data_IF_628100202720
#
_entry.id   IF_628100202720
#
_cell.length_a   1.000
_cell.length_b   1.000
_cell.length_c   1.000
_cell.angle_alpha   90.00
_cell.angle_beta   90.00
_cell.angle_gamma   90.00
#
_symmetry.space_group_name_H-M   'P 1'
#
loop_
_entity.id
_entity.type
_entity.pdbx_description
1 polymer ?
#
# COMPACT_ATOMS: atom_id res chain seq x y z
N UNK A 1 11.33 -35.03 -39.45
CA UNK A 1 10.29 -35.34 -38.52
C UNK A 1 9.80 -33.92 -38.15
N UNK A 2 8.70 -34.10 -38.97
CA UNK A 2 7.38 -32.81 -39.34
C UNK A 2 7.13 -32.69 -38.18
N UNK A 3 7.39 -31.61 -37.04
CA UNK A 3 6.83 -30.67 -36.17
C UNK A 3 4.85 -30.65 -36.45
N UNK A 4 4.16 -31.24 -35.65
CA UNK A 4 2.84 -31.35 -35.62
C UNK A 4 2.14 -30.26 -35.01
N UNK A 5 2.14 -28.53 -35.53
CA UNK A 5 1.84 -27.80 -34.78
C UNK A 5 0.35 -27.10 -35.18
N UNK A 6 -0.37 -28.20 -35.34
CA UNK A 6 -2.15 -28.19 -35.60
C UNK A 6 -2.95 -28.75 -34.45
N UNK A 7 -2.23 -29.52 -33.32
CA UNK A 7 -2.54 -30.08 -32.26
C UNK A 7 -3.22 -29.23 -31.12
N UNK A 8 -2.41 -27.78 -30.85
CA UNK A 8 -2.62 -26.99 -29.64
C UNK A 8 -4.68 -26.42 -29.54
N UNK A 9 -4.54 -25.82 -30.42
CA UNK A 9 -5.81 -24.65 -30.66
C UNK A 9 -7.00 -25.66 -30.73
N UNK A 10 -7.01 -27.10 -31.12
CA UNK A 10 -8.53 -27.96 -30.93
C UNK A 10 -8.38 -28.42 -29.49
N UNK A 11 -7.25 -28.63 -28.51
CA UNK A 11 -7.03 -28.31 -27.35
C UNK A 11 -7.72 -27.87 -26.21
N UNK A 12 -7.44 -26.45 -26.62
CA UNK A 12 -8.00 -25.31 -25.59
C UNK A 12 -9.94 -25.09 -26.06
N UNK A 13 -10.47 -25.63 -27.19
CA UNK A 13 -11.57 -25.25 -27.35
C UNK A 13 -12.88 -26.39 -25.93
N UNK A 14 -12.69 -27.47 -25.90
CA UNK A 14 -13.04 -27.94 -25.00
C UNK A 14 -13.20 -26.82 -23.42
N UNK A 15 -11.79 -26.69 -23.11
CA UNK A 15 -11.80 -26.11 -21.87
C UNK A 15 -12.42 -24.40 -22.10
N UNK A 16 -12.38 -23.77 -22.92
CA UNK A 16 -13.04 -22.42 -23.21
C UNK A 16 -14.59 -22.63 -23.08
N UNK A 17 -14.91 -23.88 -23.84
CA UNK A 17 -16.61 -24.38 -23.90
C UNK A 17 -17.10 -24.62 -22.08
N UNK A 18 -16.36 -25.41 -21.88
CA UNK A 18 -16.08 -25.62 -20.23
C UNK A 18 -16.01 -24.09 -19.42
N UNK A 19 -15.12 -23.34 -19.27
CA UNK A 19 -15.21 -22.12 -18.74
C UNK A 19 -16.56 -21.10 -19.22
N UNK A 20 -16.57 -20.63 -20.35
CA UNK A 20 -17.94 -20.29 -20.90
C UNK A 20 -19.70 -20.85 -20.34
N UNK A 21 -19.09 -22.03 -20.46
CA UNK A 21 -20.45 -22.97 -19.54
C UNK A 21 -20.80 -22.58 -18.36
N UNK A 22 -19.13 -22.65 -17.46
CA UNK A 22 -19.37 -22.45 -15.81
C UNK A 22 -19.98 -20.85 -15.67
N UNK A 23 -19.44 -19.75 -16.61
CA UNK A 23 -19.88 -18.67 -16.52
C UNK A 23 -21.15 -18.56 -16.81
N UNK A 24 -22.12 -18.86 -17.89
CA UNK A 24 -23.53 -18.64 -17.85
C UNK A 24 -23.97 -19.63 -17.06
N UNK A 25 -23.82 -20.56 -16.22
CA UNK A 25 -24.18 -21.50 -15.29
C UNK A 25 -24.53 -20.70 -13.93
N UNK A 26 -23.17 -20.03 -13.60
CA UNK A 26 -22.77 -19.18 -12.49
C UNK A 26 -23.74 -17.53 -12.53
N UNK A 27 -23.72 -17.09 -14.03
CA UNK A 27 -24.79 -16.27 -14.03
C UNK A 27 -26.49 -16.70 -13.97
N UNK A 28 -26.29 -17.70 -14.44
CA UNK A 28 -28.38 -18.23 -14.38
C UNK A 28 -28.56 -18.05 -12.64
N UNK A 29 -27.21 -19.22 -12.25
CA UNK A 29 -27.54 -19.02 -10.53
C UNK A 29 -27.76 -17.90 -10.09
N UNK A 30 -26.89 -16.84 -10.07
CA UNK A 30 -27.25 -15.79 -9.50
C UNK A 30 -28.17 -14.87 -10.27
N UNK A 31 -28.80 -14.81 -10.79
CA UNK A 31 -29.77 -13.99 -11.73
C UNK A 31 -31.19 -15.25 -11.10
N UNK A 32 -31.11 -16.30 -11.35
CA UNK A 32 -32.35 -17.15 -10.38
C UNK A 32 -32.38 -17.13 -9.34
N UNK A 33 -31.12 -17.32 -8.62
CA UNK A 33 -31.04 -17.10 -7.25
C UNK A 33 -31.13 -16.69 -6.55
N UNK A 34 -30.93 -15.12 -6.89
CA UNK A 34 -30.64 -14.01 -6.30
C UNK A 34 -32.49 -13.31 -6.22
N UNK A 35 -33.38 -14.02 -7.34
CA UNK A 35 -35.12 -13.89 -7.19
C UNK A 35 -35.76 -14.84 -6.61
N UNK A 36 -35.00 -16.11 -5.86
CA UNK A 36 -35.56 -17.39 -5.26
C UNK A 36 -35.33 -17.00 -3.79
N UNK A 37 -34.44 -16.30 -3.53
CA UNK A 37 -34.09 -15.78 -1.86
C UNK A 37 -35.30 -15.25 -1.07
N UNK A 38 -35.80 -15.43 -0.11
CA UNK A 38 -36.46 -14.63 0.59
C UNK A 38 -36.20 -13.41 1.04
N UNK A 39 -37.28 -12.10 0.78
CA UNK A 39 -36.80 -10.76 1.17
C UNK A 39 -35.96 -10.74 2.42
N UNK A 40 -35.39 -9.86 2.47
CA UNK A 40 -34.45 -10.04 4.10
C UNK A 40 -35.67 -9.77 5.76
N UNK A 41 -36.23 -10.39 6.16
CA UNK A 41 -37.05 -10.08 7.23
C UNK A 41 -36.19 -9.50 8.11
N UNK A 42 -35.88 -8.21 8.68
CA UNK A 42 -35.17 -7.46 9.51
C UNK A 42 -35.27 -5.74 9.67
N UNK A 43 -34.44 -5.28 10.82
CA UNK A 43 -34.37 -4.25 10.00
C UNK A 43 -33.52 -3.65 9.44
N UNK A 44 -33.55 -2.72 8.22
CA UNK A 44 -32.31 -2.19 7.45
C UNK A 44 -30.59 -2.30 8.10
N UNK A 45 -30.10 -2.25 7.17
CA UNK A 45 -28.46 -2.48 7.53
C UNK A 45 -28.19 -0.94 7.05
N UNK A 46 -28.25 0.20 7.43
CA UNK A 46 -27.89 1.44 6.35
C UNK A 46 -26.30 1.57 7.09
N UNK A 47 -25.41 1.48 6.20
CA UNK A 47 -24.03 1.92 6.37
C UNK A 47 -24.00 2.79 5.50
N UNK A 48 -23.48 3.76 5.53
CA UNK A 48 -22.46 4.96 4.90
C UNK A 48 -21.01 5.27 5.31
N UNK A 49 -20.11 4.82 4.19
CA UNK A 49 -19.09 5.26 4.52
C UNK A 49 -18.87 6.67 3.68
N UNK A 50 -18.02 7.16 4.35
CA UNK A 50 -17.33 8.58 4.04
C UNK A 50 -16.12 8.47 3.32
N UNK A 51 -16.47 8.32 1.83
CA UNK A 51 -14.78 8.00 1.10
C UNK A 51 -14.22 9.31 0.65
N UNK A 52 -14.60 10.54 0.74
CA UNK A 52 -14.21 12.09 1.11
C UNK A 52 -14.46 12.90 1.34
N UNK A 53 -13.77 13.91 2.32
CA UNK A 53 -14.30 15.18 3.08
C UNK A 53 -13.18 16.28 1.86
N UNK A 54 -13.91 17.37 1.66
CA UNK A 54 -13.55 18.17 0.88
C UNK A 54 -14.24 19.81 1.87
N UNK A 55 -13.02 20.56 2.43
CA UNK A 55 -13.14 21.43 3.73
C UNK A 55 -13.07 23.07 2.29
N UNK A 56 -13.78 23.81 2.22
CA UNK A 56 -13.26 24.76 1.69
C UNK A 56 -14.36 26.18 2.74
N UNK A 57 -13.97 27.31 2.90
CA UNK A 57 -14.09 28.16 3.75
C UNK A 57 -15.67 28.52 3.90
N UNK A 58 -16.07 27.99 4.94
CA UNK A 58 -17.89 28.14 5.03
C UNK A 58 -18.52 26.94 4.43
N UNK A 59 -17.58 26.33 4.46
CA UNK A 59 -18.42 24.51 4.31
C UNK A 59 -17.39 23.34 3.54
N UNK A 60 -18.08 21.70 4.46
CA UNK A 60 -17.51 20.86 4.84
C UNK A 60 -18.68 20.06 3.24
N UNK A 61 -17.66 19.48 2.86
CA UNK A 61 -18.16 18.71 1.52
C UNK A 61 -18.07 17.12 1.66
N UNK A 62 -18.83 15.85 2.10
CA UNK A 62 -18.82 15.01 1.75
C UNK A 62 -19.03 14.32 1.32
N UNK A 63 -18.32 12.76 0.66
CA UNK A 63 -18.51 12.01 -0.60
C UNK A 63 -19.07 10.57 0.56
N UNK A 64 -20.27 10.43 0.48
CA UNK A 64 -20.64 9.61 0.73
C UNK A 64 -21.37 7.88 -0.03
N UNK A 65 -20.95 6.90 0.47
CA UNK A 65 -21.13 6.25 -0.53
C UNK A 65 -21.49 4.62 0.30
N UNK A 66 -22.96 4.10 -0.42
CA UNK A 66 -23.60 3.00 0.81
C UNK A 66 -22.66 1.89 0.57
N UNK A 67 -22.05 1.24 1.50
CA UNK A 67 -21.73 0.19 1.73
C UNK A 67 -22.31 -0.91 2.45
N UNK A 68 -23.66 -0.53 2.85
CA UNK A 68 -24.38 -1.40 3.20
C UNK A 68 -25.77 -2.21 2.15
N UNK A 69 -26.60 -3.43 2.35
CA UNK A 69 -27.16 -4.12 1.26
C UNK A 69 -28.78 -2.93 1.40
N UNK A 70 -28.84 -1.85 2.22
CA UNK A 70 -30.32 -1.38 1.87
C UNK A 70 -29.77 -0.40 1.95
N UNK A 71 -30.83 0.18 1.24
CA UNK A 71 -31.04 1.90 0.42
C UNK A 71 -30.65 3.06 1.65
N UNK A 72 -30.04 4.05 2.05
CA UNK A 72 -29.58 4.65 3.10
C UNK A 72 -30.21 6.14 2.87
N UNK A 73 -30.97 7.50 3.33
CA UNK A 73 -31.26 8.32 3.23
C UNK A 73 -30.93 9.17 4.01
N UNK A 74 -30.57 10.21 3.92
CA UNK A 74 -30.20 11.01 5.33
C UNK A 74 -31.33 11.66 5.22
N UNK A 75 -31.46 12.37 6.98
CA UNK A 75 -32.58 12.93 7.16
C UNK A 75 -32.00 14.38 7.82
N UNK A 76 -30.96 14.16 8.95
CA UNK A 76 -30.06 14.95 9.52
C UNK A 76 -28.93 14.85 9.75
N UNK A 77 -28.24 16.31 10.14
CA UNK A 77 -26.89 16.13 10.37
C UNK A 77 -26.49 16.98 11.17
N UNK A 78 -25.21 16.96 11.95
CA UNK A 78 -24.59 17.50 13.44
C UNK A 78 -22.96 17.50 12.86
N UNK A 79 -22.69 18.77 13.45
CA UNK A 79 -21.28 18.83 13.39
C UNK A 79 -20.72 19.36 14.53
N UNK A 80 -19.92 18.99 15.77
CA UNK A 80 -19.48 18.74 17.03
C UNK A 80 -20.68 19.41 17.49
N UNK A 81 -22.18 18.51 17.54
CA UNK A 81 -23.39 18.82 18.53
C UNK A 81 -24.00 19.99 17.70
N UNK A 82 -23.79 20.75 16.90
CA UNK A 82 -24.22 21.76 16.04
C UNK A 82 -25.51 21.38 14.99
N UNK A 83 -26.52 21.61 14.87
CA UNK A 83 -27.47 21.01 13.46
C UNK A 83 -27.03 21.86 12.69
N UNK A 84 -26.76 21.44 11.69
CA UNK A 84 -26.33 22.12 10.38
C UNK A 84 -27.16 21.38 9.05
N UNK A 85 -27.62 22.65 8.35
CA UNK A 85 -27.94 22.98 7.06
C UNK A 85 -27.49 21.99 6.12
N UNK A 86 -28.17 21.13 5.45
CA UNK A 86 -27.17 20.09 3.79
C UNK A 86 -27.83 20.55 2.99
N UNK A 87 -27.25 20.02 1.92
CA UNK A 87 -27.89 19.73 0.75
C UNK A 87 -27.24 18.19 0.11
N UNK A 88 -27.77 17.54 -0.21
CA UNK A 88 -27.55 16.13 -0.98
C UNK A 88 -28.27 15.33 0.08
N UNK A 89 -28.01 13.69 -0.42
CA UNK A 89 -28.38 12.87 0.44
C UNK A 89 -30.33 12.29 0.55
N UNK A 90 -30.69 13.43 0.36
CA UNK A 90 -32.38 13.33 0.55
C UNK A 90 -32.97 12.69 -0.39
N UNK A 91 -32.28 12.06 -0.99
CA UNK A 91 -33.03 10.51 -2.03
C UNK A 91 -32.29 9.29 -1.16
N UNK A 92 -32.66 8.27 -1.31
CA UNK A 92 -32.19 6.76 -0.96
C UNK A 92 -31.07 6.78 -2.09
N UNK A 93 -29.99 6.49 -1.15
CA UNK A 93 -28.48 6.04 -2.04
C UNK A 93 -28.71 4.47 -1.98
N UNK A 94 -28.96 4.03 -3.11
CA UNK A 94 -28.87 2.63 -3.21
C UNK A 94 -27.39 2.37 -3.21
N UNK A 95 -27.34 0.61 -3.12
CA UNK A 95 -26.52 0.00 -2.59
C UNK A 95 -25.15 0.02 -3.83
N UNK A 96 -23.77 0.24 -3.11
CA UNK A 96 -23.06 1.00 -3.73
C UNK A 96 -22.71 2.41 -4.70
N UNK A 97 -23.85 3.25 -4.96
CA UNK A 97 -23.88 4.33 -5.21
C UNK A 97 -23.28 5.62 -4.11
N UNK A 98 -23.35 6.30 -5.02
CA UNK A 98 -22.66 7.32 -4.29
C UNK A 98 -22.95 8.75 -3.73
N UNK A 99 -23.19 9.81 -3.11
CA UNK A 99 -23.83 10.99 -3.08
C UNK A 99 -23.16 12.10 -2.56
N UNK A 100 -23.00 13.05 -2.98
CA UNK A 100 -22.62 14.60 -1.92
C UNK A 100 -23.18 15.01 -1.23
N UNK A 101 -22.83 15.20 -0.09
CA UNK A 101 -23.40 15.98 0.94
C UNK A 101 -22.70 17.54 1.22
N UNK A 102 -23.45 18.05 1.12
CA UNK A 102 -22.85 19.61 1.38
C UNK A 102 -23.12 20.32 2.64
N UNK A 103 -22.36 20.56 3.81
CA UNK A 103 -22.89 21.17 5.04
C UNK A 103 -22.10 22.29 5.01
N UNK A 104 -23.20 23.08 5.34
CA UNK A 104 -22.88 24.94 5.60
C UNK A 104 -22.57 25.44 6.92
N UNK A 105 -21.08 25.46 7.14
CA UNK A 105 -20.52 25.33 8.37
C UNK A 105 -19.42 26.09 8.26
N UNK A 106 -19.49 27.18 9.07
CA UNK A 106 -17.97 27.80 9.42
C UNK A 106 -16.99 26.73 10.08
N UNK A 107 -16.01 26.29 9.46
CA UNK A 107 -15.25 25.59 10.35
C UNK A 107 -14.32 26.80 10.76
N UNK A 108 -12.99 25.96 11.24
CA UNK A 108 -11.80 26.97 11.87
C UNK A 108 -10.39 25.93 11.68
N UNK A 109 -9.42 26.66 11.50
CA UNK A 109 -8.34 25.94 10.69
C UNK A 109 -7.36 25.05 11.98
N UNK A 110 -7.38 23.67 11.83
CA UNK A 110 -6.69 23.30 12.74
C UNK A 110 -7.32 22.52 14.15
N UNK A 111 -9.03 22.75 13.79
CA UNK A 111 -9.79 22.22 14.83
C UNK A 111 -10.06 20.85 14.08
N UNK A 112 -10.10 19.65 15.53
CA UNK A 112 -11.12 18.10 14.92
C UNK A 112 -12.80 18.89 14.99
N UNK A 113 -13.37 18.16 14.32
CA UNK A 113 -15.13 18.10 13.89
C UNK A 113 -15.27 16.73 14.17
N UNK A 114 -16.67 16.31 15.17
CA UNK A 114 -17.04 15.14 14.09
C UNK A 114 -18.18 15.46 13.87
N UNK A 115 -18.62 14.66 12.28
CA UNK A 115 -19.93 14.91 11.82
C UNK A 115 -20.89 13.47 12.22
N UNK A 116 -21.75 14.04 12.75
CA UNK A 116 -22.75 12.85 12.47
C UNK A 116 -23.97 12.89 11.62
N UNK A 117 -24.17 11.95 10.74
CA UNK A 117 -25.13 11.83 9.58
C UNK A 117 -26.20 10.78 10.29
N UNK A 118 -27.45 11.23 10.70
CA UNK A 118 -29.14 10.25 10.97
C UNK A 118 -29.64 10.35 9.80
N UNK A 119 -29.64 8.38 9.77
CA UNK A 119 -30.40 8.38 8.37
C UNK A 119 -32.15 8.99 8.81
N UNK A 120 -32.87 8.23 7.72
CA UNK A 120 -34.45 8.33 7.73
C UNK A 120 -34.98 7.10 8.93
N UNK A 121 -34.24 6.44 9.26
CA UNK A 121 -34.36 4.83 10.16
C UNK A 121 -34.07 5.44 11.97
N UNK A 122 -33.31 6.72 11.87
CA UNK A 122 -32.53 7.01 13.18
C UNK A 122 -31.57 6.55 13.69
N UNK A 123 -30.58 5.46 12.71
CA UNK A 123 -29.00 5.35 12.83
C UNK A 123 -28.26 6.39 12.55
N UNK A 124 -27.40 6.61 13.69
CA UNK A 124 -26.11 7.58 13.86
C UNK A 124 -25.17 7.10 12.82
N UNK A 125 -24.61 7.52 11.88
CA UNK A 125 -22.95 7.20 11.42
C UNK A 125 -22.32 8.43 11.93
N UNK A 126 -21.18 8.10 12.15
CA UNK A 126 -20.05 9.34 12.48
C UNK A 126 -19.06 9.38 11.86
N UNK A 127 -18.82 10.55 11.33
CA UNK A 127 -17.30 10.86 10.73
C UNK A 127 -16.59 11.49 11.50
N UNK A 128 -15.26 11.39 11.75
CA UNK A 128 -14.00 12.33 12.36
C UNK A 128 -13.34 13.27 11.45
N UNK A 129 -12.91 14.08 11.61
CA UNK A 129 -12.31 15.51 10.89
C UNK A 129 -11.16 15.34 12.05
N UNK A 130 -10.29 14.56 12.17
CA UNK A 130 -8.98 14.94 13.30
C UNK A 130 -8.43 16.27 13.14
N UNK A 131 -8.62 17.13 11.97
CA UNK A 131 -7.81 18.72 11.59
C UNK A 131 -8.40 19.37 10.32
N UNK A 132 -9.19 19.80 10.76
CA UNK A 132 -10.03 20.75 9.52
C UNK A 132 -8.64 21.86 8.70
N UNK A 133 -8.60 21.44 7.51
CA UNK A 133 -7.88 22.08 6.82
C UNK A 133 -8.46 22.72 4.96
N UNK A 134 -7.90 23.56 4.83
CA UNK A 134 -8.68 24.30 3.02
C UNK A 134 -7.75 22.99 2.27
N UNK A 135 -8.97 21.94 1.96
CA UNK A 135 -8.36 20.89 0.75
C UNK A 135 -7.96 21.46 -0.08
N UNK A 136 -6.53 20.79 -0.53
CA UNK A 136 -6.08 21.24 -1.77
C UNK A 136 -6.50 20.75 -3.13
N UNK A 137 -6.76 22.02 -3.79
CA UNK A 137 -7.13 21.61 -5.19
C UNK A 137 -6.91 21.14 -6.37
N UNK A 138 -6.81 19.54 -6.70
CA UNK A 138 -6.22 18.90 -7.66
C UNK A 138 -5.46 19.95 -9.15
N UNK A 139 -4.82 20.49 -9.14
CA UNK A 139 -4.52 21.92 -9.44
C UNK A 139 -2.81 20.89 -9.99
N UNK A 140 -2.15 22.03 -10.82
CA UNK A 140 -0.75 20.84 -11.52
C UNK A 140 0.42 21.66 -9.97
N UNK A 141 0.29 22.66 -9.52
CA UNK A 141 1.14 22.73 -8.28
C UNK A 141 0.95 21.72 -7.10
N UNK A 142 -0.04 21.24 -6.97
CA UNK A 142 -0.53 19.65 -6.04
C UNK A 142 0.15 18.82 -6.65
N UNK A 143 0.14 18.06 -8.12
CA UNK A 143 0.78 17.47 -8.52
C UNK A 143 1.91 17.55 -8.59
N UNK A 144 2.93 19.04 -8.86
CA UNK A 144 4.25 19.10 -8.42
C UNK A 144 4.89 18.97 -7.39
N UNK A 145 3.66 19.27 -6.25
CA UNK A 145 4.38 18.73 -4.95
C UNK A 145 3.88 17.26 -4.40
N UNK A 146 3.28 16.59 -5.04
CA UNK A 146 3.00 15.35 -5.30
C UNK A 146 4.33 14.58 -5.45
N UNK A 147 4.45 15.09 -6.67
CA UNK A 147 6.45 14.54 -7.35
C UNK A 147 7.50 15.18 -6.16
N UNK A 148 7.62 15.97 -6.07
CA UNK A 148 8.62 16.59 -4.75
C UNK A 148 8.47 16.22 -3.72
N UNK A 149 7.39 15.97 -2.64
CA UNK A 149 7.27 14.94 -1.97
C UNK A 149 7.58 12.95 -2.28
N UNK A 150 7.49 12.92 -3.31
CA UNK A 150 8.00 11.82 -3.43
C UNK A 150 9.50 11.22 -3.86
N UNK A 151 9.89 12.98 -4.03
CA UNK A 151 11.20 13.09 -4.53
C UNK A 151 11.98 12.71 -3.28
N UNK A 152 11.33 13.61 -1.84
CA UNK A 152 11.97 13.52 -1.02
C UNK A 152 11.93 12.60 0.27
N UNK A 153 11.02 11.97 -0.15
CA UNK A 153 10.69 10.47 0.72
C UNK A 153 11.12 9.21 0.41
N UNK A 154 11.29 8.91 -1.27
CA UNK A 154 11.94 7.78 -1.80
C UNK A 154 13.17 8.27 -1.93
N UNK A 155 13.60 8.47 -3.98
CA UNK A 155 15.16 9.09 -4.09
C UNK A 155 15.95 9.65 -3.11
N UNK A 156 15.95 10.50 -2.69
CA UNK A 156 17.12 10.89 -1.47
C UNK A 156 17.42 10.21 -0.19
N UNK A 157 16.51 10.04 0.42
CA UNK A 157 17.08 9.01 1.93
C UNK A 157 17.42 8.04 0.94
N UNK A 158 16.62 6.96 0.42
CA UNK A 158 17.30 5.73 -0.29
C UNK A 158 18.62 5.94 -0.57
N UNK A 159 18.98 7.05 -2.00
CA UNK A 159 20.55 7.14 -1.93
C UNK A 159 21.75 8.19 -0.95
N UNK A 160 20.85 8.74 0.24
CA UNK A 160 21.43 8.65 1.25
C UNK A 160 22.04 7.61 2.32
N UNK A 161 21.27 7.04 2.37
CA UNK A 161 21.94 5.59 3.41
C UNK A 161 22.37 4.84 1.87
N UNK A 162 22.63 4.93 0.43
CA UNK A 162 23.42 4.35 -0.03
C UNK A 162 25.33 5.15 0.04
N UNK A 163 25.32 6.17 0.43
CA UNK A 163 26.62 6.52 0.77
C UNK A 163 27.17 5.82 1.93
N UNK A 164 26.52 5.46 2.77
CA UNK A 164 27.21 4.33 3.80
C UNK A 164 27.98 3.11 3.09
N UNK A 165 27.98 2.84 2.09
CA UNK A 165 28.77 1.68 1.24
C UNK A 165 29.81 2.46 1.53
N UNK A 166 30.94 2.84 1.53
CA UNK A 166 32.22 3.12 1.79
C UNK A 166 33.03 2.82 3.44
N UNK A 167 31.72 2.96 4.58
CA UNK A 167 31.80 2.67 5.63
C UNK A 167 31.74 1.19 5.99
N UNK A 168 30.69 0.75 5.60
CA UNK A 168 30.37 -1.21 4.93
C UNK A 168 31.28 -1.68 4.48
N UNK A 169 32.32 -1.39 3.77
CA UNK A 169 33.53 -2.09 3.03
C UNK A 169 34.57 -2.38 4.21
N UNK A 170 34.79 -1.24 5.08
CA UNK A 170 35.46 -1.56 6.50
C UNK A 170 34.93 -2.67 7.23
N UNK A 171 33.70 -2.54 7.65
CA UNK A 171 32.97 -4.01 7.93
C UNK A 171 33.37 -5.00 7.76
N UNK A 172 34.19 -5.99 8.46
CA UNK A 172 34.28 -7.23 8.07
C UNK A 172 32.89 -7.97 7.69
N UNK A 173 33.18 -9.38 7.50
CA UNK A 173 32.07 -10.19 6.99
C UNK A 173 30.98 -10.38 7.95
N UNK A 174 31.36 -10.21 9.66
CA UNK A 174 30.49 -10.59 10.95
C UNK A 174 29.26 -9.21 10.41
N UNK A 175 29.83 -8.03 10.32
CA UNK A 175 29.19 -6.76 10.72
C UNK A 175 28.30 -6.77 9.87
N UNK A 176 28.66 -7.16 8.26
CA UNK A 176 27.50 -7.02 7.01
C UNK A 176 26.59 -7.84 7.19
N UNK A 177 26.91 -9.23 7.98
CA UNK A 177 25.72 -10.27 8.23
C UNK A 177 24.52 -9.68 9.23
N UNK A 178 25.78 -8.95 10.63
CA UNK A 178 24.76 -8.19 11.22
C UNK A 178 23.77 -7.08 10.65
N UNK A 179 24.35 -6.07 10.09
CA UNK A 179 23.67 -5.51 9.26
C UNK A 179 22.58 -5.68 8.40
N UNK A 180 22.68 -7.28 7.64
CA UNK A 180 21.71 -7.55 7.08
C UNK A 180 20.67 -8.01 8.25
N UNK A 181 21.04 -8.48 9.19
CA UNK A 181 20.06 -9.50 10.00
C UNK A 181 19.47 -8.12 10.27
N UNK A 182 19.91 -6.78 10.78
CA UNK A 182 18.91 -5.77 11.35
C UNK A 182 18.03 -5.33 10.18
N UNK A 183 18.61 -4.78 9.12
CA UNK A 183 17.78 -4.80 8.38
C UNK A 183 16.60 -5.91 7.76
N UNK A 184 16.70 -7.08 7.73
CA UNK A 184 15.48 -8.17 7.47
C UNK A 184 14.74 -7.80 8.38
N UNK A 185 14.99 -7.99 9.61
CA UNK A 185 14.41 -6.88 11.19
C UNK A 185 13.42 -5.69 10.65
N UNK A 186 14.14 -4.45 9.88
CA UNK A 186 13.25 -3.66 10.18
C UNK A 186 12.23 -3.97 9.03
N UNK A 187 12.55 -4.26 7.95
CA UNK A 187 11.65 -5.04 6.68
C UNK A 187 10.39 -6.17 7.14
N UNK A 188 10.60 -6.31 8.80
CA UNK A 188 9.44 -7.58 8.57
C UNK A 188 8.81 -6.91 9.60
N UNK A 189 9.17 -5.74 9.88
CA UNK A 189 8.60 -4.92 10.66
C UNK A 189 7.76 -4.20 10.15
N UNK A 190 8.06 -3.48 8.86
CA UNK A 190 7.43 -2.96 7.94
C UNK A 190 6.45 -3.89 7.40
N UNK A 191 6.27 -4.87 6.71
CA UNK A 191 5.65 -5.98 6.11
C UNK A 191 4.10 -5.90 7.19
N UNK A 192 4.54 -6.15 9.05
CA UNK A 192 3.79 -6.20 9.44
C UNK A 192 2.77 -5.20 9.61
N UNK A 193 3.65 -3.88 9.66
CA UNK A 193 2.68 -2.63 9.81
C UNK A 193 1.70 -2.14 8.38
N UNK A 194 2.42 -2.10 7.40
CA UNK A 194 1.28 -1.97 6.17
C UNK A 194 0.36 -2.99 5.83
N UNK A 195 0.55 -4.35 6.50
CA UNK A 195 -0.58 -5.04 6.50
C UNK A 195 -1.62 -4.89 7.55
N UNK A 196 -1.38 -4.23 8.57
CA UNK A 196 -2.18 -3.65 9.43
C UNK A 196 -3.63 -2.43 8.53
N UNK A 197 -1.90 -1.57 8.51
CA UNK A 197 -2.30 -0.91 7.84
C UNK A 197 -3.47 -1.03 6.22
N UNK A 198 -3.39 -1.32 5.68
CA UNK A 198 -4.10 -2.07 4.28
C UNK A 198 -5.52 -2.74 4.74
N UNK A 199 -5.31 -3.59 5.76
CA UNK A 199 -6.45 -4.24 6.70
C UNK A 199 -7.21 -3.15 7.23
N UNK A 200 -6.84 -2.02 7.83
CA UNK A 200 -7.78 -1.45 8.32
C UNK A 200 -8.39 -0.14 7.18
N UNK A 201 -7.45 -0.09 6.26
CA UNK A 201 -8.13 0.76 5.14
C UNK A 201 -9.27 -0.09 4.16
N UNK A 202 -8.89 -1.63 4.00
CA UNK A 202 -9.71 -2.40 3.67
C UNK A 202 -11.39 -2.55 4.29
N UNK A 203 -11.25 -2.30 5.15
CA UNK A 203 -12.57 -2.39 6.07
C UNK A 203 -13.25 -0.88 6.15
N UNK A 204 -12.68 0.14 5.58
CA UNK A 204 -13.84 1.41 4.80
C UNK A 204 -14.08 1.19 4.33
N UNK A 205 -13.80 0.45 2.89
CA UNK A 205 -14.11 0.11 1.72
C UNK A 205 -15.85 -0.97 1.91
N UNK A 206 -16.95 -0.76 0.83
CA UNK A 206 -17.70 -1.41 0.43
C UNK A 206 -17.49 -2.68 -0.20
N UNK A 207 -16.51 -2.52 -1.20
CA UNK A 207 -16.44 -3.80 -1.99
C UNK A 207 -17.06 -4.89 -1.75
N UNK A 208 -17.87 -5.61 -2.79
CA UNK A 208 -18.69 -6.85 -2.74
C UNK A 208 -17.84 -8.01 -2.57
N UNK A 209 -16.03 -7.83 -3.10
CA UNK A 209 -15.32 -8.76 -2.61
C UNK A 209 -14.36 -9.08 -1.43
N UNK A 210 -14.53 -8.02 -0.42
CA UNK A 210 -14.12 -8.08 0.62
C UNK A 210 -12.75 -7.57 0.77
N UNK A 211 -12.61 -6.07 1.30
CA UNK A 211 -10.64 -4.95 1.07
C UNK A 211 -10.24 -5.91 1.31
N UNK A 212 -10.16 -6.69 3.02
CA UNK A 212 -9.05 -7.60 2.91
C UNK A 212 -8.38 -8.35 2.18
N UNK A 213 -9.25 -9.15 1.25
CA UNK A 213 -8.78 -10.04 0.14
C UNK A 213 -7.93 -9.61 -0.92
N UNK A 214 -8.14 -7.85 -0.76
CA UNK A 214 -7.65 -7.53 -2.15
C UNK A 214 -5.74 -7.09 -1.54
N UNK A 215 -5.55 -6.82 0.02
CA UNK A 215 -4.40 -6.71 0.29
C UNK A 215 -3.73 -7.83 0.05
N UNK A 216 -4.45 -9.05 0.81
CA UNK A 216 -3.61 -10.61 0.89
C UNK A 216 -3.41 -10.74 -1.44
N UNK A 217 -4.52 -10.75 -2.32
CA UNK A 217 -4.25 -10.31 -3.14
C UNK A 217 -3.12 -9.86 -4.19
N UNK A 218 -2.69 -8.46 -3.38
CA UNK A 218 -2.13 -7.53 -3.90
C UNK A 218 -0.61 -8.06 -3.28
N UNK A 219 0.01 -8.56 -2.20
CA UNK A 219 0.97 -9.21 -1.39
C UNK A 219 1.00 -10.60 -2.12
N UNK A 220 -0.03 -11.56 -2.52
CA UNK A 220 0.30 -12.78 -3.22
C UNK A 220 0.98 -12.35 -4.54
N UNK A 221 -0.06 -11.94 -5.76
CA UNK A 221 0.58 -11.64 -6.74
C UNK A 221 1.99 -10.66 -6.67
N UNK A 222 2.75 -9.67 -6.22
CA UNK A 222 3.70 -8.98 -6.09
C UNK A 222 4.61 -10.25 -5.83
N UNK A 223 4.49 -10.80 -4.31
CA UNK A 223 5.57 -11.69 -4.40
C UNK A 223 5.90 -12.86 -5.54
N UNK A 224 4.85 -13.51 -5.84
CA UNK A 224 4.89 -14.56 -6.98
C UNK A 224 5.71 -13.85 -8.65
N UNK A 225 5.21 -12.34 -8.52
CA UNK A 225 5.86 -11.62 -10.03
C UNK A 225 7.26 -11.47 -9.51
N UNK A 226 7.82 -10.71 -8.35
CA UNK A 226 9.24 -10.95 -8.09
C UNK A 226 9.61 -12.31 -8.34
N UNK A 227 8.86 -13.10 -7.57
CA UNK A 227 9.53 -14.78 -7.62
C UNK A 227 9.91 -14.97 -8.83
N UNK A 228 9.12 -14.97 -10.03
CA UNK A 228 9.37 -14.92 -11.28
C UNK A 228 9.97 -13.94 -11.90
N UNK A 229 10.28 -13.23 -11.76
CA UNK A 229 12.15 -11.61 -12.34
C UNK A 229 12.83 -12.50 -11.80
N UNK A 230 13.38 -13.13 -10.49
CA UNK A 230 14.32 -13.97 -9.79
C UNK A 230 14.92 -14.71 -10.84
N UNK A 231 13.56 -15.65 -11.14
CA UNK A 231 13.89 -17.23 -11.42
C UNK A 231 14.29 -16.94 -13.03
N UNK A 232 13.63 -15.72 -13.80
CA UNK A 232 13.88 -15.00 -15.20
C UNK A 232 15.35 -14.99 -15.29
N UNK A 233 16.33 -13.99 -14.39
CA UNK A 233 17.54 -13.50 -14.16
C UNK A 233 18.37 -14.48 -13.72
N UNK A 234 17.94 -15.45 -12.66
CA UNK A 234 19.13 -17.11 -12.77
C UNK A 234 19.16 -17.21 -13.59
N UNK A 235 18.03 -17.70 -14.91
CA UNK A 235 18.08 -19.03 -16.27
C UNK A 235 18.68 -18.25 -17.33
N UNK A 236 18.73 -16.93 -17.33
CA UNK A 236 19.49 -15.96 -18.02
C UNK A 236 20.88 -16.21 -17.81
N UNK A 237 21.29 -16.30 -16.70
CA UNK A 237 22.68 -16.10 -16.31
C UNK A 237 23.49 -17.60 -16.77
N UNK A 238 22.93 -18.13 -17.88
CA UNK A 238 23.61 -19.20 -18.30
C UNK A 238 24.91 -19.58 -18.44
N UNK A 239 25.92 -21.22 -18.01
CA UNK A 239 26.81 -21.62 -18.63
C UNK A 239 27.79 -20.97 -18.20
N UNK A 240 28.47 -20.60 -16.80
CA UNK A 240 30.33 -20.44 -16.46
C UNK A 240 30.13 -19.74 -15.42
N UNK A 241 29.49 -19.17 -14.67
CA UNK A 241 29.99 -18.50 -12.96
C UNK A 241 29.42 -19.26 -11.85
N UNK A 242 30.10 -19.49 -11.10
CA UNK A 242 30.40 -20.59 -10.38
C UNK A 242 28.36 -19.82 -9.33
N UNK A 243 28.29 -21.10 -9.03
CA UNK A 243 26.77 -20.76 -8.03
C UNK A 243 26.54 -19.64 -6.55
N UNK A 244 27.26 -18.77 -6.72
CA UNK A 244 27.25 -18.00 -5.58
C UNK A 244 26.14 -16.95 -6.04
N UNK A 245 25.31 -16.21 -5.44
CA UNK A 245 24.38 -15.15 -5.63
C UNK A 245 24.83 -14.00 -6.02
N UNK A 246 25.06 -13.24 -7.25
CA UNK A 246 25.92 -12.41 -7.82
C UNK A 246 25.02 -10.85 -6.62
N UNK A 247 26.17 -10.68 -5.93
CA UNK A 247 25.95 -9.54 -4.95
C UNK A 247 25.04 -8.22 -6.17
N UNK A 248 25.26 -8.01 -7.48
CA UNK A 248 25.01 -6.78 -7.81
C UNK A 248 23.19 -7.84 -8.47
N UNK A 249 22.75 -8.82 -8.36
CA UNK A 249 21.44 -9.22 -8.62
C UNK A 249 20.41 -9.18 -7.10
N UNK A 250 21.34 -9.36 -6.12
CA UNK A 250 20.65 -9.37 -4.88
C UNK A 250 20.52 -8.10 -4.76
N UNK A 251 21.17 -6.89 -4.98
CA UNK A 251 20.91 -5.46 -4.78
C UNK A 251 19.98 -5.22 -5.79
N UNK A 252 19.88 -5.62 -6.91
CA UNK A 252 18.85 -4.74 -7.77
C UNK A 252 17.49 -6.03 -7.76
N UNK A 253 17.75 -7.09 -6.90
CA UNK A 253 16.14 -7.68 -6.50
C UNK A 253 15.20 -6.57 -5.33
N UNK A 254 16.77 -6.41 -4.66
CA UNK A 254 16.79 -5.74 -3.12
C UNK A 254 15.79 -4.08 -3.67
N UNK A 255 16.27 -3.44 -4.88
CA UNK A 255 15.69 -2.01 -5.39
C UNK A 255 14.67 -2.25 -5.58
N UNK A 256 14.43 -3.41 -6.65
CA UNK A 256 12.93 -3.66 -7.12
C UNK A 256 11.96 -3.40 -6.13
N UNK A 257 12.42 -4.54 -4.78
CA UNK A 257 10.81 -4.92 -4.11
C UNK A 257 10.88 -3.75 -2.84
N UNK A 258 11.69 -3.11 -2.65
CA UNK A 258 12.18 -1.60 -2.25
C UNK A 258 11.08 -0.64 -2.72
N UNK A 259 11.53 -0.50 -3.87
CA UNK A 259 10.48 0.22 -4.81
C UNK A 259 8.89 -0.10 -5.08
N UNK A 260 8.74 -0.99 -5.10
CA UNK A 260 7.20 -1.67 -4.92
C UNK A 260 6.61 -1.76 -3.51
N UNK A 261 7.36 -1.25 -3.03
CA UNK A 261 7.07 -1.15 -1.65
C UNK A 261 6.85 0.62 -1.04
N UNK A 262 7.75 1.60 -1.52
CA UNK A 262 7.59 2.84 -1.49
C UNK A 262 6.82 3.41 -2.54
N UNK A 263 6.26 2.66 -3.43
CA UNK A 263 4.77 2.80 -4.42
C UNK A 263 3.98 3.03 -3.45
N UNK A 264 3.61 2.31 -2.23
CA UNK A 264 2.37 2.15 -1.27
C UNK A 264 2.94 3.48 -0.27
N UNK A 265 3.99 3.63 0.20
CA UNK A 265 4.64 4.90 1.03
C UNK A 265 4.08 6.08 0.15
N UNK A 266 4.61 6.41 -1.02
CA UNK A 266 4.02 7.35 -1.95
C UNK A 266 2.49 7.78 -2.27
N UNK A 267 1.86 6.40 -2.17
CA UNK A 267 0.45 6.34 -2.41
C UNK A 267 -0.51 6.71 -1.13
N UNK A 268 0.12 6.61 -0.19
CA UNK A 268 -0.47 6.71 1.40
C UNK A 268 -0.46 7.93 1.58
N UNK A 269 1.14 9.26 0.99
CA UNK A 269 1.24 10.51 1.43
C UNK A 269 0.34 11.20 0.34
N UNK A 270 0.31 10.38 -0.54
CA UNK A 270 -0.94 11.40 -1.73
C UNK A 270 -2.42 11.28 -1.39
N UNK A 271 -2.73 10.60 -0.56
CA UNK A 271 -3.90 10.05 -0.81
C UNK A 271 -4.48 10.63 1.34
N UNK A 272 -3.40 10.89 1.90
CA UNK A 272 -3.68 12.09 3.22
C UNK A 272 -3.84 13.62 2.47
N UNK A 273 -2.66 13.90 1.64
CA UNK A 273 -3.02 15.19 1.25
C UNK A 273 -4.47 15.39 0.27
N UNK A 274 -4.43 14.37 -0.58
CA UNK A 274 -5.73 14.55 -0.95
C UNK A 274 -6.96 14.60 -0.16
N UNK A 275 -7.22 14.27 0.63
CA UNK A 275 -8.43 14.19 1.61
C UNK A 275 -8.17 15.08 2.42
N UNK A 276 -7.05 15.97 2.80
CA UNK A 276 -6.74 17.57 3.58
C UNK A 276 -5.90 16.91 4.80
N UNK A 277 -5.54 15.59 4.77
CA UNK A 277 -4.79 14.92 6.36
C UNK A 277 -3.35 15.72 6.10
N UNK A 278 -3.30 16.86 6.69
CA UNK A 278 -1.73 17.61 6.12
C UNK A 278 -1.18 16.72 7.48
N UNK A 279 -1.37 16.54 8.59
CA UNK A 279 -0.42 16.30 9.77
C UNK A 279 -0.17 14.95 9.44
N UNK A 280 -1.21 13.98 9.20
CA UNK A 280 -1.02 12.65 9.23
C UNK A 280 0.26 12.33 8.16
N UNK A 281 0.15 13.52 6.75
CA UNK A 281 1.00 13.37 5.78
C UNK A 281 2.31 14.01 5.56
N UNK A 282 2.55 14.79 6.84
CA UNK A 282 3.54 15.23 7.14
C UNK A 282 4.24 14.43 7.82
N UNK A 283 3.77 13.69 8.93
CA UNK A 283 4.35 12.35 10.05
C UNK A 283 4.32 11.39 9.25
N UNK A 284 4.08 11.13 7.95
CA UNK A 284 4.17 9.65 6.85
C UNK A 284 5.05 10.22 6.14
N UNK A 285 5.59 11.55 5.82
CA UNK A 285 7.02 11.73 5.36
C UNK A 285 8.00 11.66 5.84
N UNK A 286 8.06 12.46 7.52
CA UNK A 286 8.98 11.86 8.17
C UNK A 286 9.42 10.51 7.97
N UNK A 287 8.51 9.90 9.12
CA UNK A 287 8.49 8.28 9.41
C UNK A 287 9.34 7.53 7.86
N UNK A 288 8.54 7.90 6.80
CA UNK A 288 9.28 7.08 5.65
C UNK A 288 10.61 7.36 4.93
N UNK A 289 10.82 8.53 4.90
CA UNK A 289 12.20 9.36 5.19
C UNK A 289 13.31 8.81 5.88
N UNK A 290 12.79 8.14 7.23
CA UNK A 290 13.83 7.89 8.24
C UNK A 290 14.25 6.47 7.53
N UNK A 291 13.33 5.73 7.13
CA UNK A 291 12.86 4.51 6.92
C UNK A 291 13.93 3.87 5.78
N UNK A 292 13.16 4.83 4.21
CA UNK A 292 13.89 4.74 3.01
C UNK A 292 15.89 5.00 3.33
N UNK A 293 16.09 5.38 4.15
CA UNK A 293 17.34 5.90 4.42
C UNK A 293 18.45 4.64 5.09
N UNK A 294 17.49 4.01 5.88
CA UNK A 294 17.98 2.82 6.23
C UNK A 294 17.67 1.59 5.31
N UNK A 295 16.75 1.36 4.59
CA UNK A 295 16.83 0.72 2.92
C UNK A 295 17.77 1.13 1.82
N UNK A 296 18.46 2.01 1.62
CA UNK A 296 19.21 2.29 1.21
C UNK A 296 20.64 1.61 1.40
N UNK A 297 21.13 1.30 2.86
CA UNK A 297 22.11 0.34 3.50
C UNK A 297 22.01 -0.81 2.59
N UNK A 298 20.87 -1.61 2.86
CA UNK A 298 20.02 -2.86 2.15
C UNK A 298 20.81 -3.18 1.26
N UNK A 299 20.29 -2.11 0.11
CA UNK A 299 20.60 -1.97 -1.58
C UNK A 299 22.30 -2.69 -1.43
N UNK A 300 23.01 -1.52 -0.90
CA UNK A 300 24.77 -1.52 -0.62
C UNK A 300 25.02 -2.70 -0.57
N UNK A 301 24.64 -3.24 0.81
CA UNK A 301 25.34 -4.56 1.51
C UNK A 301 26.15 -4.99 0.86
N UNK A 302 24.97 -6.27 0.15
CA UNK A 302 25.60 -6.93 -1.14
C UNK A 302 26.99 -6.91 -2.25
N UNK A 303 26.87 -5.73 -2.11
CA UNK A 303 27.85 -4.83 -2.83
C UNK A 303 29.30 -4.45 -2.26
N UNK A 304 29.05 -4.88 -0.75
CA UNK A 304 30.78 -4.51 0.12
C UNK A 304 31.78 -5.03 -0.54
N UNK A 305 31.63 -6.12 -1.43
CA UNK A 305 33.10 -7.01 -2.24
C UNK A 305 33.35 -6.38 -3.64
N UNK A 306 31.86 -5.59 -4.20
CA UNK A 306 32.38 -4.83 -5.73
C UNK A 306 32.98 -3.54 -5.46
N UNK A 307 33.06 -3.15 -6.66
CA UNK A 307 33.47 -1.55 -7.27
C UNK A 307 32.32 -1.22 -8.04
N UNK A 308 31.03 -1.13 -7.57
CA UNK A 308 29.81 -0.71 -8.65
C UNK A 308 30.19 0.85 -9.61
N UNK A 309 30.03 0.81 -10.31
CA UNK A 309 30.08 2.53 -11.08
C UNK A 309 29.02 3.42 -10.15
N UNK A 310 29.53 4.43 -10.10
CA UNK A 310 28.46 5.69 -9.72
C UNK A 310 27.23 5.42 -10.29
N UNK A 311 27.11 5.36 -11.51
CA UNK A 311 25.68 4.96 -12.52
C UNK A 311 24.75 4.26 -11.88
N UNK A 312 25.58 3.33 -11.67
CA UNK A 312 24.83 1.87 -11.43
C UNK A 312 24.42 2.38 -9.81
N UNK A 313 24.91 2.56 -8.84
CA UNK A 313 24.27 2.76 -7.20
C UNK A 313 23.22 4.18 -7.86
N UNK A 314 23.49 5.39 -8.05
CA UNK A 314 21.90 5.67 -8.62
C UNK A 314 21.25 5.39 -9.49
N UNK A 315 21.10 4.54 -10.48
CA UNK A 315 20.76 3.92 -11.09
C UNK A 315 19.46 2.89 -10.30
N UNK A 316 20.25 2.44 -8.99
CA UNK A 316 19.60 1.34 -7.96
C UNK A 316 19.08 2.43 -7.14
N UNK A 317 19.68 3.44 -6.85
CA UNK A 317 18.45 4.40 -6.23
C UNK A 317 17.42 4.96 -6.25
N UNK A 318 17.52 5.25 -7.59
CA UNK A 318 16.10 6.07 -8.50
C UNK A 318 15.53 4.51 -8.36
N UNK A 319 15.98 3.25 -8.90
CA UNK A 319 15.12 1.98 -9.03
C UNK A 319 13.91 1.70 -7.65
N UNK A 320 14.40 1.93 -6.50
CA UNK A 320 13.90 1.64 -5.43
C UNK A 320 13.28 3.23 -4.94
N UNK A 321 13.67 4.04 -5.00
CA UNK A 321 12.84 5.84 -4.53
C UNK A 321 11.52 6.46 -5.46
N UNK A 322 11.54 6.25 -6.89
CA UNK A 322 11.12 6.89 -7.85
C UNK A 322 10.03 6.50 -7.70
N UNK A 323 9.30 5.31 -7.55
CA UNK A 323 8.14 4.35 -7.26
C UNK A 323 7.10 5.01 -6.28
N UNK A 324 8.00 6.08 -5.14
CA UNK A 324 7.17 7.28 -4.43
C UNK A 324 6.76 7.84 -4.86
N UNK A 325 7.32 9.03 -6.29
CA UNK A 325 6.82 9.69 -7.00
C UNK A 325 5.63 9.30 -7.88
N UNK A 326 5.40 7.93 -8.31
CA UNK A 326 4.25 7.44 -8.78
C UNK A 326 3.43 6.82 -7.79
N UNK A 327 3.90 6.33 -6.68
CA UNK A 327 2.60 6.64 -5.71
C UNK A 327 2.00 7.72 -5.51
N UNK A 328 2.68 8.65 -4.88
CA UNK A 328 2.08 10.02 -4.47
C UNK A 328 1.38 10.91 -5.45
N UNK A 329 1.10 10.43 -6.87
CA UNK A 329 0.61 11.18 -7.88
C UNK A 329 -0.76 10.53 -8.40
N UNK A 330 -0.78 9.00 -7.76
CA UNK A 330 -1.56 7.94 -7.77
C UNK A 330 -2.20 8.30 -6.88
N UNK A 331 -1.82 8.63 -5.57
CA UNK A 331 -2.59 8.63 -4.19
C UNK A 331 -3.46 10.24 -4.07
N UNK A 332 -3.05 11.11 -4.95
CA UNK A 332 -3.56 12.44 -4.88
C UNK A 332 -4.67 12.35 -6.03
N UNK A 333 -5.00 11.18 -6.95
CA UNK A 333 -6.08 10.74 -7.81
C UNK A 333 -6.67 9.44 -7.38
N UNK A 334 -6.47 8.80 -6.34
CA UNK A 334 -7.57 7.68 -6.40
C UNK A 334 -7.46 7.46 -4.64
N UNK A 335 -8.97 7.75 -4.66
CA UNK A 335 -9.56 7.68 -3.51
C UNK A 335 -10.69 6.38 -3.53
N UNK A 336 -10.34 5.37 -4.09
CA UNK A 336 -11.02 3.91 -4.04
C UNK A 336 -10.22 3.12 -3.18
N UNK A 337 -10.73 3.17 -1.64
CA UNK A 337 -10.02 2.67 -0.77
C UNK A 337 -9.41 1.06 -1.29
N UNK A 338 -10.48 0.28 -1.73
CA UNK A 338 -10.03 -0.64 -2.96
C UNK A 338 -8.76 -1.21 -3.24
N UNK A 339 -8.56 -0.25 -4.56
CA UNK A 339 -7.52 0.08 -4.98
C UNK A 339 -5.73 0.22 -4.06
N UNK A 340 -6.26 1.09 -3.30
CA UNK A 340 -5.35 1.72 -2.08
C UNK A 340 -4.88 0.19 -1.24
N UNK A 341 -6.03 -0.69 -0.71
CA UNK A 341 -5.47 -1.54 0.09
C UNK A 341 -4.84 -2.64 -1.25
N UNK A 342 -5.10 -2.79 -2.04
CA UNK A 342 -4.62 -3.37 -3.16
C UNK A 342 -3.29 -3.25 -3.05
N UNK A 343 -2.79 -1.90 -3.51
CA UNK A 343 -0.99 -1.58 -3.78
C UNK A 343 -0.87 -1.26 -2.32
N UNK A 344 -1.32 -1.06 -1.33
CA UNK A 344 -0.19 -1.77 0.10
C UNK A 344 -0.14 -3.15 -0.05
N UNK A 345 -0.93 -3.71 -0.64
CA UNK A 345 -0.81 -5.79 -0.46
C UNK A 345 0.46 -5.15 -1.33
N UNK A 346 0.49 -4.63 -2.39
CA UNK A 346 1.45 -5.00 -3.55
C UNK A 346 2.98 -4.85 -2.66
N UNK A 347 3.12 -4.08 -1.63
CA UNK A 347 4.23 -3.32 -1.28
C UNK A 347 4.62 -4.57 -0.06
N UNK A 348 3.81 -5.19 0.75
CA UNK A 348 3.62 -6.38 1.53
C UNK A 348 4.35 -7.12 1.14
N UNK A 349 3.72 -7.77 0.03
CA UNK A 349 4.17 -9.00 -1.15
C UNK A 349 5.78 -8.92 -1.74
N UNK A 350 6.29 -7.82 -2.00
CA UNK A 350 7.21 -7.10 -2.47
C UNK A 350 8.48 -7.20 -1.33
N UNK A 351 8.06 -6.32 0.02
CA UNK A 351 9.13 -6.74 1.31
C UNK A 351 8.83 -8.29 1.28
N UNK A 352 8.24 -9.02 1.75
CA UNK A 352 8.09 -10.17 2.11
C UNK A 352 8.85 -10.98 1.12
N UNK A 353 9.07 -10.68 -0.34
CA UNK A 353 10.16 -11.45 -1.53
C UNK A 353 11.84 -11.43 -1.23
N UNK A 354 11.78 -9.61 -0.67
CA UNK A 354 12.98 -9.06 -0.30
C UNK A 354 13.76 -10.06 1.02
N UNK A 355 12.61 -10.03 1.71
CA UNK A 355 13.32 -10.60 2.97
C UNK A 355 13.99 -12.46 2.77
N UNK A 356 13.15 -12.76 2.21
CA UNK A 356 13.35 -13.95 1.68
C UNK A 356 14.33 -14.69 0.35
N UNK A 357 14.63 -13.57 -0.21
CA UNK A 357 16.17 -13.17 -1.04
C UNK A 357 17.41 -13.18 0.04
N UNK A 358 16.94 -12.25 1.01
CA UNK A 358 17.92 -12.14 2.13
C UNK A 358 18.55 -13.26 3.04
N UNK A 359 17.62 -13.89 3.34
CA UNK A 359 17.48 -15.43 4.13
C UNK A 359 19.10 -15.77 3.81
N UNK A 360 18.96 -16.35 2.51
CA UNK A 360 20.50 -17.24 2.47
C UNK A 360 21.73 -16.39 2.83
N UNK A 361 21.91 -14.84 2.62
CA UNK A 361 22.95 -14.28 3.28
C UNK A 361 23.14 -14.26 4.73
N UNK A 362 22.39 -14.36 5.26
CA UNK A 362 22.28 -14.49 7.04
C UNK A 362 22.92 -15.38 6.93
N UNK A 363 23.43 -16.92 6.68
CA UNK A 363 23.54 -18.50 6.74
C UNK A 363 25.18 -18.22 7.51
N UNK A 364 24.98 -18.50 8.91
CA UNK A 364 26.56 -18.60 8.94
C UNK A 364 27.31 -19.65 8.52
N UNK A 365 28.64 -19.99 9.12
CA UNK A 365 29.63 -20.96 8.88
C UNK A 365 28.98 -22.11 8.85
N UNK A 366 28.07 -22.08 9.77
CA UNK A 366 27.23 -23.99 10.46
C UNK A 366 25.74 -23.89 9.60
N UNK A 367 26.10 -22.85 8.49
CA UNK A 367 24.86 -23.14 7.69
C UNK A 367 23.65 -22.79 8.36
N UNK A 368 23.82 -22.64 9.35
CA UNK A 368 22.61 -22.01 10.29
C UNK A 368 22.42 -20.88 10.31
N UNK A 369 20.70 -20.67 9.96
CA UNK A 369 20.11 -19.24 9.69
C UNK A 369 19.47 -18.37 10.91
N UNK A 370 19.87 -18.93 12.11
CA UNK A 370 19.03 -18.69 13.52
C UNK A 370 20.19 -19.01 13.95
N UNK A 371 21.51 -17.86 14.26
CA UNK A 371 22.52 -17.99 15.11
C UNK A 371 22.06 -17.01 16.01
N UNK A 372 23.17 -16.88 17.44
CA UNK A 372 22.56 -15.68 18.29
C UNK A 372 22.79 -14.07 17.72
N UNK A 373 23.51 -14.07 16.76
CA UNK A 373 23.97 -12.66 15.97
C UNK A 373 22.76 -12.31 14.92
N UNK A 374 22.43 -13.14 14.24
CA UNK A 374 21.11 -13.12 13.59
C UNK A 374 19.93 -12.90 14.03
N UNK A 375 19.65 -13.31 15.11
CA UNK A 375 18.47 -12.86 16.29
C UNK A 375 18.66 -11.69 16.38
N UNK A 376 19.58 -11.33 17.17
CA UNK A 376 19.58 -10.26 17.57
C UNK A 376 19.99 -8.95 16.96
N UNK A 377 20.62 -9.16 15.68
CA UNK A 377 20.53 -8.45 14.63
C UNK A 377 19.12 -8.24 14.03
N UNK A 378 18.17 -8.77 13.77
CA UNK A 378 16.72 -8.92 13.80
C UNK A 378 16.17 -8.40 14.48
N UNK A 379 15.66 -8.80 15.83
CA UNK A 379 15.30 -7.94 17.11
C UNK A 379 15.83 -6.86 16.82
N UNK A 380 17.03 -6.49 16.95
CA UNK A 380 17.39 -4.63 17.08
C UNK A 380 16.75 -4.03 15.89
N UNK A 381 16.69 -4.79 15.01
CA UNK A 381 16.30 -4.25 13.51
C UNK A 381 14.26 -3.48 13.99
N UNK A 382 13.69 -5.07 14.67
CA UNK A 382 12.49 -4.81 15.09
C UNK A 382 12.18 -3.56 15.89
N UNK A 383 12.92 -3.84 17.10
CA UNK A 383 13.24 -2.54 17.90
C UNK A 383 13.30 -1.43 17.30
N UNK A 384 14.06 -1.24 16.70
CA UNK A 384 14.75 0.50 15.91
C UNK A 384 13.50 1.10 15.06
N UNK A 385 12.48 0.09 14.33
CA UNK A 385 11.54 0.29 13.77
C UNK A 385 10.30 0.76 14.78
N UNK A 386 10.23 -0.06 15.84
CA UNK A 386 9.39 0.20 16.91
C UNK A 386 9.43 1.42 17.69
N UNK A 387 10.48 1.81 18.20
CA UNK A 387 11.16 2.82 18.86
C UNK A 387 10.50 3.98 17.79
N UNK A 388 11.30 4.28 16.59
CA UNK A 388 11.56 5.15 15.54
C UNK A 388 9.92 5.29 15.67
N UNK A 389 8.79 4.36 15.48
CA UNK A 389 7.21 4.68 15.48
C UNK A 389 7.07 5.58 16.35
N UNK A 390 7.39 4.96 17.64
CA UNK A 390 7.17 5.72 18.80
C UNK A 390 7.81 7.36 18.90
N UNK A 391 8.97 7.29 18.64
CA UNK A 391 9.24 9.04 18.15
C UNK A 391 8.93 9.65 17.55
N UNK A 392 7.96 9.58 16.61
CA UNK A 392 7.42 10.06 15.09
C UNK A 392 6.12 10.42 15.50
N UNK A 393 5.21 9.69 16.51
CA UNK A 393 4.21 10.03 17.33
C UNK A 393 4.24 11.12 18.31
N UNK A 394 5.63 11.09 19.23
CA UNK A 394 5.58 11.84 20.40
C UNK A 394 5.93 12.83 19.79
#
# INVERSE_FOLDING_TARGET
MTVDRVGSARAWVPAIICVVLIGVVLVALAVVGGRTLPDRAGPPIEQLAVERNELSPGSITLTLRNTGPDPVQVAQVFVNDAYVDFDGGTRPIERLDTETLRLAYPWQSGQPYQVSIVTSTGVVIEHEIPAAVDTPQAGGGFFALMALLGTYVGIIPVVLGMLFLPALRRIGSRGVRALLALTVGLLAFLAVDATIEGLELAGTGGGAFGGPALVVLGAVLAFLALTAVDHRLRTRARHGEPRRVSGTRLAFMIAIGIGLHNLGEGLAIGAAYAVGELALGATLVVGFTIQNTTEGLAIVAPLTRRRPALSRLLGLGVLAGAPAIGGALLGATVTNAELSAFLLGVGVGAIVQVVVQMAPSLRGRDDRVLDPATIGGVAAGLLTMYLTGLLVIA
#
